data_IF_517253983360
#
_entry.id   IF_517253983360
#
_cell.length_a   1.000
_cell.length_b   1.000
_cell.length_c   1.000
_cell.angle_alpha   90.00
_cell.angle_beta   90.00
_cell.angle_gamma   90.00
#
_symmetry.space_group_name_H-M   'P 1'
#
loop_
_entity.id
_entity.type
_entity.pdbx_description
1 polymer ?
#
# COMPACT_ATOMS: atom_id res chain seq x y z
N UNK A 1 1.00 24.88 15.41
CA UNK A 1 0.32 24.39 14.74
C UNK A 1 0.37 23.04 14.43
N UNK A 2 -0.28 22.22 14.40
CA UNK A 2 -0.41 20.68 14.57
C UNK A 2 0.80 20.21 13.05
N UNK A 3 0.89 19.04 13.36
CA UNK A 3 1.73 18.31 12.13
C UNK A 3 1.00 17.92 11.45
N UNK A 4 1.49 18.62 9.90
CA UNK A 4 0.57 17.78 8.36
C UNK A 4 0.35 16.40 8.69
N UNK A 5 -1.02 16.13 8.64
CA UNK A 5 -1.50 14.83 8.32
C UNK A 5 -0.63 14.36 7.32
N UNK A 6 -0.93 13.08 7.19
CA UNK A 6 0.02 12.42 5.89
C UNK A 6 -0.80 10.97 6.14
N UNK A 7 -0.85 9.89 4.64
CA UNK A 7 -1.55 8.57 4.56
C UNK A 7 -0.43 7.64 5.47
N UNK A 8 1.09 7.46 5.24
CA UNK A 8 1.65 7.22 5.82
C UNK A 8 1.99 7.51 7.40
N UNK A 9 1.53 8.37 8.12
CA UNK A 9 1.82 8.43 9.60
C UNK A 9 0.50 7.80 9.82
N UNK A 10 -0.71 8.00 9.26
CA UNK A 10 -2.20 7.79 9.95
C UNK A 10 -1.67 6.00 9.60
N UNK A 11 -1.62 5.14 8.44
CA UNK A 11 -0.88 3.54 8.45
C UNK A 11 -0.36 3.30 10.04
N UNK A 12 1.03 4.22 10.17
CA UNK A 12 2.32 3.95 10.99
C UNK A 12 1.82 3.68 12.73
N UNK A 13 0.59 4.62 12.58
CA UNK A 13 -0.39 4.86 13.79
C UNK A 13 -1.10 4.01 14.22
N UNK A 14 -1.96 3.16 13.33
CA UNK A 14 -2.53 2.04 13.32
C UNK A 14 -1.94 0.50 13.52
N UNK A 15 -0.90 0.73 12.85
CA UNK A 15 0.16 -0.48 13.12
C UNK A 15 0.82 -0.16 14.38
N UNK A 16 1.35 0.68 14.90
CA UNK A 16 1.83 0.75 16.29
C UNK A 16 0.94 0.41 17.35
N UNK A 17 -0.72 1.13 17.73
CA UNK A 17 -1.69 0.76 18.23
C UNK A 17 -1.97 -1.30 17.73
N UNK A 18 -2.21 -1.39 16.97
CA UNK A 18 -2.53 -2.93 16.84
C UNK A 18 -1.62 -3.55 17.30
N UNK A 19 0.19 -3.42 16.89
CA UNK A 19 1.13 -4.22 18.19
C UNK A 19 0.94 -3.80 19.76
N UNK A 20 0.68 -2.37 19.63
CA UNK A 20 0.70 -2.82 21.55
C UNK A 20 -0.73 -3.01 22.53
N UNK A 21 -1.65 -3.45 21.60
CA UNK A 21 -2.80 -4.08 21.51
C UNK A 21 -2.52 -5.95 21.59
N UNK A 22 -1.77 -6.03 21.12
CA UNK A 22 -1.14 -7.56 20.50
C UNK A 22 -2.15 -8.21 19.39
N UNK A 23 -2.56 -7.21 18.46
CA UNK A 23 -3.37 -7.66 17.38
C UNK A 23 -2.39 -7.64 16.53
N UNK A 24 -0.83 -7.26 16.47
CA UNK A 24 -0.16 -7.84 15.50
C UNK A 24 1.23 -8.03 15.69
N UNK A 25 2.33 -8.91 15.00
CA UNK A 25 3.51 -8.65 15.68
C UNK A 25 4.27 -7.60 15.27
N UNK A 26 5.42 -7.39 16.14
CA UNK A 26 6.15 -6.58 16.33
C UNK A 26 6.85 -6.04 14.92
N UNK A 27 6.67 -6.40 13.79
CA UNK A 27 7.22 -6.19 12.79
C UNK A 27 6.16 -6.93 11.78
N UNK A 28 4.71 -6.46 11.85
CA UNK A 28 3.81 -6.72 10.52
C UNK A 28 4.12 -6.61 8.90
N UNK A 29 3.64 -7.23 8.24
CA UNK A 29 3.39 -6.83 6.51
C UNK A 29 2.80 -5.43 6.64
N UNK A 30 3.41 -4.40 5.66
CA UNK A 30 2.31 -3.41 5.19
C UNK A 30 2.34 -3.30 3.85
N UNK A 31 1.13 -3.95 3.35
CA UNK A 31 0.71 -4.09 2.06
C UNK A 31 -0.03 -2.49 1.59
N UNK A 32 0.35 -1.85 0.76
CA UNK A 32 -0.87 -0.52 0.46
C UNK A 32 -1.26 -0.25 -0.94
N UNK A 33 -2.27 -0.13 -1.52
CA UNK A 33 -2.67 0.61 -2.67
C UNK A 33 -3.52 1.79 -3.35
N UNK A 34 -2.99 2.38 -3.53
CA UNK A 34 -3.45 4.02 -3.84
C UNK A 34 -3.43 3.81 -5.69
N UNK A 35 -4.15 5.19 -6.15
CA UNK A 35 -4.24 5.83 -7.31
C UNK A 35 -4.04 7.24 -6.98
N UNK A 36 -4.50 8.23 -6.00
CA UNK A 36 -4.40 9.49 -5.52
C UNK A 36 -3.09 10.21 -5.39
N UNK A 37 -2.65 11.04 -5.31
CA UNK A 37 -1.76 12.69 -5.03
C UNK A 37 -1.36 11.88 -3.63
N UNK A 38 -2.17 12.09 -3.12
CA UNK A 38 -1.74 12.07 -1.57
C UNK A 38 -1.29 10.34 -0.79
N UNK A 39 -1.47 9.25 -2.20
CA UNK A 39 -1.25 8.35 -1.67
C UNK A 39 -0.12 8.05 -1.78
N UNK A 40 1.04 8.61 -2.47
CA UNK A 40 2.70 8.69 -2.58
C UNK A 40 3.02 8.20 -1.58
N UNK A 41 2.91 9.05 -0.85
CA UNK A 41 3.67 8.66 0.80
C UNK A 41 3.90 7.42 1.30
N UNK A 42 2.56 7.09 1.37
CA UNK A 42 1.96 5.45 1.98
C UNK A 42 2.50 4.84 1.26
N UNK A 43 2.42 4.57 -0.37
CA UNK A 43 2.92 3.53 -1.13
C UNK A 43 4.46 3.72 -1.28
N UNK A 44 5.48 4.36 -0.69
CA UNK A 44 6.80 4.77 -0.12
C UNK A 44 7.02 3.83 0.47
N UNK A 45 6.02 4.43 2.12
CA UNK A 45 6.36 3.66 2.72
C UNK A 45 6.30 2.60 2.95
N UNK A 46 5.47 1.82 2.52
CA UNK A 46 4.45 -0.26 3.15
C UNK A 46 6.04 -0.78 2.51
N UNK A 47 5.94 -1.96 2.63
CA UNK A 47 7.08 -2.89 2.39
C UNK A 47 6.67 -3.38 1.17
N UNK A 48 5.36 -3.27 0.90
CA UNK A 48 4.81 -3.98 -0.89
C UNK A 48 4.01 -2.95 -1.21
N UNK A 49 4.01 -2.43 -2.32
CA UNK A 49 2.73 -1.43 -2.93
C UNK A 49 2.56 -1.84 -3.84
N UNK A 50 1.25 -1.51 -4.63
CA UNK A 50 0.74 -1.37 -6.09
C UNK A 50 -0.16 -0.18 -6.35
N UNK A 51 -0.01 0.14 -7.41
CA UNK A 51 -0.73 1.11 -8.56
C UNK A 51 -1.86 0.67 -9.47
N UNK A 52 -2.88 1.55 -9.37
CA UNK A 52 -3.80 1.07 -10.43
C UNK A 52 -3.64 1.81 -12.01
N UNK A 53 -2.95 1.27 -13.36
CA UNK A 53 -2.91 2.19 -14.33
C UNK A 53 -3.43 2.95 -14.62
N UNK A 54 -4.40 4.18 -14.15
CA UNK A 54 -5.02 5.11 -13.89
C UNK A 54 -5.49 6.04 -12.25
N UNK A 55 -5.77 6.78 -12.48
CA UNK A 55 -5.56 7.84 -11.34
C UNK A 55 -4.87 9.00 -11.34
N UNK A 56 -4.71 10.29 -9.97
CA UNK A 56 -3.60 10.67 -10.43
C UNK A 56 -2.34 10.53 -10.78
N UNK A 57 -1.94 9.08 -9.60
CA UNK A 57 -0.57 8.96 -10.00
C UNK A 57 -0.19 8.01 -11.32
N UNK A 58 -0.95 7.77 -12.24
CA UNK A 58 -0.90 7.89 -13.36
C UNK A 58 -0.31 8.87 -14.32
N UNK A 59 -1.68 9.62 -13.98
CA UNK A 59 -1.39 10.92 -15.07
C UNK A 59 -0.20 12.33 -14.60
N UNK A 60 0.36 12.28 -13.18
CA UNK A 60 2.31 12.15 -13.10
C UNK A 60 2.91 11.42 -13.38
N UNK A 61 2.92 9.94 -14.35
CA UNK A 61 4.06 8.76 -14.15
C UNK A 61 4.95 9.17 -12.61
N UNK A 62 3.64 8.48 -11.95
CA UNK A 62 4.72 8.30 -10.74
C UNK A 62 5.46 7.10 -10.65
N UNK A 63 6.84 6.89 -10.09
CA UNK A 63 7.26 5.36 -9.86
C UNK A 63 8.30 5.81 -8.97
N UNK A 64 8.15 4.07 -8.30
CA UNK A 64 9.11 4.26 -7.13
C UNK A 64 9.77 2.81 -7.24
N UNK A 65 10.92 2.37 -6.70
CA UNK A 65 11.58 1.48 -6.57
C UNK A 65 10.50 0.43 -6.20
N UNK A 66 10.33 -1.09 -6.57
CA UNK A 66 9.45 -2.01 -5.53
C UNK A 66 7.93 -1.54 -5.83
N UNK A 67 7.46 -0.43 -6.95
CA UNK A 67 6.14 -0.46 -6.65
C UNK A 67 5.61 -1.11 -7.85
N UNK A 68 4.66 -2.05 -7.87
CA UNK A 68 4.33 -2.41 -8.86
C UNK A 68 2.84 -1.66 -9.86
N UNK A 69 2.72 -1.90 -10.85
CA UNK A 69 1.60 -0.86 -11.69
C UNK A 69 0.65 -2.45 -12.22
N UNK A 70 -0.38 -2.53 -11.84
CA UNK A 70 -1.28 -3.16 -12.85
C UNK A 70 -1.27 -2.93 -14.15
N UNK A 71 -1.68 -3.89 -14.83
CA UNK A 71 -1.72 -4.21 -16.59
C UNK A 71 -2.87 -3.59 -17.03
N UNK A 72 -3.92 -3.46 -16.11
CA UNK A 72 -5.54 -3.28 -16.71
C UNK A 72 -5.58 -1.80 -16.07
N UNK A 73 -6.40 -1.12 -16.29
CA UNK A 73 -6.70 0.07 -15.67
C UNK A 73 -8.72 -0.07 -15.55
N UNK A 74 -9.56 0.74 -15.00
CA UNK A 74 -10.79 0.85 -14.27
C UNK A 74 -10.88 -0.36 -13.15
N UNK A 75 -12.28 -0.61 -13.34
CA UNK A 75 -12.64 -2.01 -12.42
C UNK A 75 -11.56 -2.97 -12.57
N UNK A 76 -11.13 -3.81 -13.76
CA UNK A 76 -10.44 -4.81 -13.72
C UNK A 76 -8.89 -4.32 -12.69
N UNK A 77 -8.61 -3.33 -13.08
CA UNK A 77 -7.20 -3.02 -11.79
C UNK A 77 -7.43 -3.35 -10.47
N UNK A 78 -8.72 -3.06 -10.20
CA UNK A 78 -9.20 -3.12 -8.38
C UNK A 78 -9.14 -5.18 -8.30
N UNK A 79 -9.59 -5.96 -9.29
CA UNK A 79 -9.38 -7.39 -9.19
C UNK A 79 -7.84 -7.18 -9.17
N UNK A 80 -7.09 -6.96 -10.10
CA UNK A 80 -5.43 -7.31 -10.23
C UNK A 80 -5.11 -7.04 -8.88
N UNK A 81 -5.16 -5.65 -8.26
CA UNK A 81 -4.92 -5.21 -6.55
C UNK A 81 -5.40 -6.67 -5.82
N UNK A 82 -6.27 -7.09 -6.03
CA UNK A 82 -6.44 -7.81 -5.27
C UNK A 82 -5.87 -9.66 -4.95
N UNK A 83 -5.80 -10.20 -6.26
CA UNK A 83 -5.03 -10.91 -6.65
C UNK A 83 -3.51 -10.83 -6.02
N UNK A 84 -2.83 -9.80 -6.18
CA UNK A 84 -1.57 -9.61 -6.07
C UNK A 84 -1.34 -9.33 -4.39
N UNK A 85 -2.38 -8.75 -3.95
CA UNK A 85 -2.72 -8.61 -2.60
C UNK A 85 -2.74 -9.98 -1.86
N UNK A 86 -3.34 -10.80 -2.54
CA UNK A 86 -3.60 -12.26 -2.21
C UNK A 86 -2.14 -12.92 -1.86
N UNK A 87 -1.57 -13.02 -3.29
CA UNK A 87 -0.16 -13.35 -3.51
C UNK A 87 1.18 -12.96 -2.04
N UNK A 88 0.72 -11.84 -2.27
CA UNK A 88 1.92 -10.90 -1.24
C UNK A 88 1.64 -12.01 0.25
N UNK A 89 0.51 -12.40 0.75
CA UNK A 89 0.13 -12.83 1.91
C UNK A 89 0.37 -14.13 1.77
N UNK A 90 0.37 -15.13 1.20
CA UNK A 90 0.91 -16.55 0.71
C UNK A 90 1.73 -16.78 0.82
N UNK A 91 2.98 -15.61 0.22
CA UNK A 91 4.22 -15.64 0.13
C UNK A 91 4.71 -15.98 1.91
N UNK A 92 4.16 -15.55 2.85
CA UNK A 92 4.46 -15.28 4.35
C UNK A 92 4.24 -17.09 4.74
N UNK A 93 3.34 -17.95 3.92
CA UNK A 93 3.28 -19.41 4.20
C UNK A 93 4.02 -20.51 3.42
N UNK A 94 5.14 -20.27 3.76
CA UNK A 94 6.38 -21.27 3.84
C UNK A 94 5.56 -22.99 4.27
N UNK A 95 5.39 -23.60 3.83
CA UNK A 95 4.66 -25.04 4.15
C UNK A 95 5.57 -25.39 5.62
#
# INVERSE_FOLDING_TARGET
MPDMVSKSKAVAEVVKRCVDDGILSTRPLTLAAGDGALDADMLIAADRAIRPAHGELEALNFQHRGLTVTATSGGRAGEEILTWLGEQVDDRVEP
#
